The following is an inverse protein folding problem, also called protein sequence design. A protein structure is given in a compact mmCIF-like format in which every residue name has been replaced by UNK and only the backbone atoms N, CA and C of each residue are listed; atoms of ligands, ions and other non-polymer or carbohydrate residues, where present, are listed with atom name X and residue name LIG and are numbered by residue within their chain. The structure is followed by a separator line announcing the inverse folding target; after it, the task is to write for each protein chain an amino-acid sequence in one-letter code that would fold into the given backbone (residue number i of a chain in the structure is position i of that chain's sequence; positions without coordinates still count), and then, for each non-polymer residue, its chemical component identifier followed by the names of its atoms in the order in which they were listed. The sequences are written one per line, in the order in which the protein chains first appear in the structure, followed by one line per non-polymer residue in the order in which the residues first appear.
data_IF_585047315756
#
_entry.id   IF_585047315756
#
_cell.length_a   1.000
_cell.length_b   1.000
_cell.length_c   1.000
_cell.angle_alpha   90.00
_cell.angle_beta   90.00
_cell.angle_gamma   90.00
#
_symmetry.space_group_name_H-M   'P 1'
#
loop_
_entity.id
_entity.type
_entity.pdbx_description
1 polymer ?
#
# COMPACT_ATOMS: atom_id res chain seq x y z
N UNK A 1 -20.22 19.04 -28.15
CA UNK A 1 -18.88 18.74 -27.76
C UNK A 1 -17.85 19.87 -26.93
N UNK A 2 -18.26 20.27 -25.39
CA UNK A 2 -17.34 21.08 -25.24
C UNK A 2 -16.30 20.54 -24.55
N UNK A 3 -15.00 20.47 -25.28
CA UNK A 3 -13.71 20.34 -24.87
C UNK A 3 -13.36 20.90 -23.61
N UNK A 4 -13.19 20.65 -22.38
CA UNK A 4 -12.25 20.66 -21.48
C UNK A 4 -10.87 21.11 -21.57
N UNK A 5 -9.93 21.63 -21.53
CA UNK A 5 -8.58 21.96 -21.54
C UNK A 5 -8.13 20.38 -20.38
N UNK A 6 -7.20 19.96 -20.53
CA UNK A 6 -6.71 18.91 -20.06
C UNK A 6 -5.56 19.59 -18.84
N UNK A 7 -5.26 19.24 -17.67
CA UNK A 7 -4.31 19.76 -16.64
C UNK A 7 -3.13 19.28 -17.13
N UNK A 8 -2.28 20.51 -17.58
CA UNK A 8 -0.84 19.93 -17.38
C UNK A 8 -0.06 19.08 -16.66
N UNK A 9 0.27 17.88 -17.09
CA UNK A 9 1.44 17.09 -16.82
C UNK A 9 2.05 17.17 -14.85
N UNK A 10 2.35 18.16 -15.00
CA UNK A 10 3.22 18.67 -13.89
C UNK A 10 2.10 19.14 -12.49
N UNK A 11 0.97 20.19 -12.97
CA UNK A 11 -0.50 19.94 -12.04
C UNK A 11 -0.47 18.55 -11.44
N UNK A 12 -0.87 17.39 -12.72
CA UNK A 12 -1.59 16.16 -12.08
C UNK A 12 -0.53 15.96 -11.65
N UNK A 13 1.01 16.03 -11.56
CA UNK A 13 2.18 15.17 -11.01
C UNK A 13 1.72 15.81 -8.99
N UNK A 14 1.90 16.76 -8.93
CA UNK A 14 2.43 17.60 -7.87
C UNK A 14 0.44 17.13 -7.15
N UNK A 15 -0.57 17.44 -7.94
CA UNK A 15 -1.71 17.06 -6.87
C UNK A 15 -1.75 15.03 -6.69
N UNK A 16 -1.30 14.33 -7.48
CA UNK A 16 -1.06 13.01 -7.19
C UNK A 16 0.11 13.09 -5.98
N UNK A 17 0.94 13.50 -6.03
CA UNK A 17 2.16 13.82 -4.76
C UNK A 17 1.73 14.30 -3.52
N UNK A 18 0.29 15.41 -3.53
CA UNK A 18 -0.48 15.88 -2.60
C UNK A 18 -1.02 14.87 -2.20
N UNK A 19 -1.97 14.40 -2.99
CA UNK A 19 -3.07 13.54 -2.05
C UNK A 19 -2.08 11.83 -1.80
N UNK A 20 -1.03 11.48 -2.15
CA UNK A 20 -0.15 10.65 -1.86
C UNK A 20 -0.09 10.85 -0.02
N UNK A 21 1.12 12.39 -0.05
CA UNK A 21 1.53 12.41 1.32
C UNK A 21 0.34 12.89 2.64
N UNK A 22 -1.10 13.40 1.77
CA UNK A 22 -2.51 13.40 3.07
C UNK A 22 -2.55 11.71 3.33
N UNK A 23 -2.53 10.85 1.97
CA UNK A 23 -2.86 9.46 2.72
C UNK A 23 -2.28 8.97 3.93
N UNK A 24 -0.61 9.13 3.57
CA UNK A 24 0.66 8.61 4.01
C UNK A 24 -0.23 9.17 5.69
N UNK A 25 0.18 10.47 6.08
CA UNK A 25 -0.07 11.62 6.91
C UNK A 25 -1.43 10.93 7.86
N UNK A 26 -2.48 10.45 7.24
CA UNK A 26 -3.91 10.06 7.65
C UNK A 26 -3.72 8.22 8.20
N UNK A 27 -2.53 7.62 7.67
CA UNK A 27 -2.36 6.41 7.61
C UNK A 27 -0.99 6.50 9.36
N UNK A 28 -0.42 7.08 9.17
CA UNK A 28 0.30 7.13 9.92
C UNK A 28 -0.34 7.99 11.61
N UNK A 29 -1.23 8.69 11.47
CA UNK A 29 -1.76 9.24 12.21
C UNK A 29 -2.89 8.52 13.26
N UNK A 30 -3.53 7.55 12.18
CA UNK A 30 -4.48 6.79 12.51
C UNK A 30 -4.51 5.19 13.28
N UNK A 31 -3.13 4.64 12.33
CA UNK A 31 -2.90 3.25 12.59
C UNK A 31 -2.29 3.19 13.54
N UNK A 32 -2.78 1.92 14.47
CA UNK A 32 -1.84 1.54 15.72
C UNK A 32 -0.45 0.94 15.46
N UNK A 33 0.76 1.39 16.00
CA UNK A 33 1.77 0.38 15.62
C UNK A 33 2.18 -0.86 15.32
N UNK A 34 2.51 -0.97 14.13
CA UNK A 34 2.29 -2.10 13.50
C UNK A 34 2.99 -3.42 14.85
N UNK A 35 2.60 -4.76 15.35
CA UNK A 35 2.85 -5.83 15.95
C UNK A 35 3.44 -6.98 15.30
N UNK A 36 5.00 -6.63 14.83
CA UNK A 36 5.17 -7.72 13.94
C UNK A 36 4.83 -9.54 14.51
N UNK A 37 4.56 -9.28 15.42
CA UNK A 37 4.26 -11.13 16.10
C UNK A 37 2.63 -11.09 16.41
N UNK A 38 1.68 -10.01 15.90
CA UNK A 38 0.54 -10.28 15.55
C UNK A 38 0.36 -10.02 14.06
N UNK A 39 1.08 -9.82 13.15
CA UNK A 39 0.62 -9.40 11.85
C UNK A 39 0.27 -11.02 10.83
N UNK A 40 -0.86 -11.01 10.66
CA UNK A 40 -1.70 -12.10 9.99
C UNK A 40 -0.32 -12.67 8.65
N UNK A 41 -0.49 -13.43 8.33
CA UNK A 41 0.03 -14.42 7.09
C UNK A 41 -0.28 -13.36 5.56
N UNK A 42 0.62 -12.89 5.13
CA UNK A 42 0.06 -12.19 3.64
C UNK A 42 -0.56 -12.88 3.18
N UNK A 43 -1.45 -12.38 2.47
CA UNK A 43 -2.47 -13.13 1.73
C UNK A 43 -1.98 -13.90 0.26
N UNK A 44 -1.78 -15.14 -0.06
CA UNK A 44 -1.65 -15.52 -1.52
C UNK A 44 -2.49 -15.40 -2.64
N UNK A 45 -2.48 -14.21 -3.18
CA UNK A 45 -3.07 -13.94 -4.30
C UNK A 45 -3.10 -14.59 -5.47
N UNK A 46 -2.57 -16.27 -5.70
CA UNK A 46 -2.16 -17.00 -6.58
C UNK A 46 -1.76 -17.98 -6.19
N UNK A 47 -1.09 -18.16 -5.35
CA UNK A 47 -0.44 -19.85 -5.21
C UNK A 47 -1.16 -20.73 -3.74
N UNK A 48 -2.30 -19.91 -3.55
CA UNK A 48 -2.35 -20.74 -1.88
C UNK A 48 -1.21 -20.95 -1.04
N UNK A 49 0.38 -20.17 -1.57
CA UNK A 49 1.01 -20.51 -0.18
C UNK A 49 1.23 -19.01 0.11
N UNK A 50 1.19 -19.03 1.33
CA UNK A 50 0.99 -17.52 2.37
C UNK A 50 2.39 -17.93 2.95
N UNK A 51 3.61 -16.67 3.14
CA UNK A 51 4.44 -17.00 4.24
C UNK A 51 3.91 -17.42 5.31
N UNK A 52 4.38 -18.08 6.78
CA UNK A 52 4.10 -18.00 7.89
C UNK A 52 5.04 -17.52 8.79
N UNK A 53 5.94 -16.78 8.23
CA UNK A 53 7.13 -15.68 9.49
C UNK A 53 7.87 -16.43 10.11
N UNK A 54 9.40 -15.65 10.16
CA UNK A 54 10.46 -16.05 10.70
C UNK A 54 11.04 -16.80 10.25
N UNK A 55 12.48 -17.71 10.48
CA UNK A 55 13.56 -18.25 10.11
C UNK A 55 12.57 -19.75 9.39
N UNK A 56 11.03 -19.94 9.91
CA UNK A 56 10.79 -21.38 9.55
C UNK A 56 9.72 -20.66 8.79
N UNK A 57 9.31 -19.63 8.05
CA UNK A 57 8.57 -19.11 7.12
C UNK A 57 8.41 -19.62 5.80
N UNK A 58 9.83 -20.31 5.81
CA UNK A 58 10.41 -20.84 3.93
C UNK A 58 9.00 -22.51 3.97
N UNK A 59 8.58 -22.44 3.45
CA UNK A 59 8.12 -23.50 2.94
C UNK A 59 9.22 -24.40 2.57
N UNK A 60 9.35 -25.52 2.95
CA UNK A 60 9.94 -26.71 2.38
C UNK A 60 8.26 -27.50 1.63
N UNK A 61 8.63 -28.07 0.37
CA UNK A 61 7.56 -28.63 -0.02
C UNK A 61 6.08 -29.16 0.02
#
# INVERSE_FOLDING_TARGET
MSSRPLPRRQTVGLALLAALALLVAADIGTSAPLDPFRAPPPAALGSGAAPSGAHCAAAPT
#
